data_IF_491510263292
#
_entry.id   IF_491510263292
#
_cell.length_a   1.000
_cell.length_b   1.000
_cell.length_c   1.000
_cell.angle_alpha   90.00
_cell.angle_beta   90.00
_cell.angle_gamma   90.00
#
_symmetry.space_group_name_H-M   'P 1'
#
loop_
_entity.id
_entity.type
_entity.pdbx_description
1 polymer ?
#
# COMPACT_ATOMS: atom_id res chain seq x y z
N UNK A 1 6.57 3.39 -39.60
CA UNK A 1 5.25 2.49 -39.56
C UNK A 1 5.77 1.12 -38.16
N UNK A 2 6.81 0.82 -38.78
CA UNK A 2 7.52 -0.22 -36.99
C UNK A 2 7.22 0.34 -36.07
N UNK A 3 7.47 1.38 -36.18
CA UNK A 3 8.06 2.47 -34.26
C UNK A 3 6.82 2.31 -33.31
N UNK A 4 5.74 2.39 -34.32
CA UNK A 4 4.46 3.23 -33.62
C UNK A 4 3.58 1.81 -33.22
N UNK A 5 3.61 0.93 -33.52
CA UNK A 5 2.76 -0.51 -33.18
C UNK A 5 3.51 -0.87 -31.70
N UNK A 6 4.87 -1.00 -31.84
CA UNK A 6 5.52 -1.32 -30.37
C UNK A 6 5.26 -1.01 -29.26
N UNK A 7 5.44 0.67 -29.58
CA UNK A 7 5.01 1.62 -28.78
C UNK A 7 3.64 1.43 -27.97
N UNK A 8 3.04 1.12 -28.48
CA UNK A 8 1.74 1.11 -28.28
C UNK A 8 1.28 -0.67 -27.73
N UNK A 9 2.22 -1.43 -27.96
CA UNK A 9 1.91 -2.64 -27.68
C UNK A 9 2.89 -2.89 -25.95
N UNK A 10 3.73 -1.54 -25.76
CA UNK A 10 4.64 -1.92 -24.82
C UNK A 10 3.74 -0.84 -23.66
N UNK A 11 3.31 0.32 -23.80
CA UNK A 11 2.33 0.95 -22.66
C UNK A 11 1.10 0.05 -22.37
N UNK A 12 0.37 -0.44 -23.43
CA UNK A 12 -0.66 -1.45 -22.74
C UNK A 12 -0.07 -2.93 -21.96
N UNK A 13 1.09 -3.15 -21.91
CA UNK A 13 1.74 -3.74 -21.27
C UNK A 13 2.11 -3.37 -19.66
N UNK A 14 2.42 -2.10 -19.87
CA UNK A 14 2.57 -1.37 -18.23
C UNK A 14 1.78 -0.57 -17.79
N UNK A 15 0.60 -0.44 -18.46
CA UNK A 15 -0.81 -0.12 -17.84
C UNK A 15 -1.43 -1.21 -16.91
N UNK A 16 -1.55 -2.58 -17.45
CA UNK A 16 -1.52 -3.98 -17.02
C UNK A 16 -1.21 -4.23 -15.87
N UNK A 17 0.64 -4.54 -15.94
CA UNK A 17 1.18 -4.45 -14.49
C UNK A 17 1.34 -2.99 -13.46
N UNK A 18 0.94 -1.75 -14.02
CA UNK A 18 0.65 -1.08 -12.97
C UNK A 18 -1.03 -1.45 -12.25
N UNK A 19 -1.68 -1.81 -13.20
CA UNK A 19 -3.03 -1.74 -12.45
C UNK A 19 -2.91 -3.20 -11.18
N UNK A 20 -2.10 -4.09 -11.85
CA UNK A 20 -2.12 -5.73 -11.30
C UNK A 20 -1.07 -5.60 -10.37
N UNK A 21 -0.10 -4.83 -10.51
CA UNK A 21 0.92 -4.56 -8.66
C UNK A 21 -0.40 -3.43 -7.78
N UNK A 22 -0.61 -2.57 -8.38
CA UNK A 22 -1.41 -1.52 -7.36
C UNK A 22 -2.14 -2.60 -6.54
N UNK A 23 -3.77 -2.95 -7.78
CA UNK A 23 -4.40 -4.01 -7.08
C UNK A 23 -4.12 -4.97 -6.00
N UNK A 24 -2.79 -5.60 -6.04
CA UNK A 24 -2.30 -6.92 -5.49
C UNK A 24 -1.57 -6.62 -3.96
N UNK A 25 -0.93 -5.44 -4.25
CA UNK A 25 -0.88 -4.74 -2.96
C UNK A 25 -1.96 -4.03 -1.83
N UNK A 26 -2.86 -3.43 -2.60
CA UNK A 26 -4.39 -3.15 -1.71
C UNK A 26 -5.20 -3.76 -1.51
N UNK A 27 -5.46 -5.04 -2.64
CA UNK A 27 -6.61 -5.77 -2.21
C UNK A 27 -6.16 -7.06 -2.15
N UNK A 28 -5.08 -6.97 -1.94
CA UNK A 28 -4.62 -8.86 -1.03
C UNK A 28 -3.47 -8.64 0.27
N UNK A 29 -2.43 -8.22 -0.56
CA UNK A 29 -1.21 -8.55 0.95
C UNK A 29 -1.57 -7.44 1.81
N UNK A 30 -2.06 -5.91 2.08
CA UNK A 30 -2.67 -5.60 2.88
C UNK A 30 -3.68 -5.83 3.54
N UNK A 31 -4.82 -6.62 3.30
CA UNK A 31 -5.78 -7.15 3.80
C UNK A 31 -5.78 -8.31 4.43
N UNK A 32 -4.73 -9.32 3.91
CA UNK A 32 -3.95 -10.50 4.68
C UNK A 32 -3.20 -10.56 5.84
N UNK A 33 -2.17 -9.00 5.63
CA UNK A 33 -1.49 -9.04 6.73
C UNK A 33 -2.61 -8.42 7.52
N UNK A 34 -3.30 -7.80 7.61
CA UNK A 34 -4.63 -7.23 9.20
C UNK A 34 -5.01 -9.03 9.29
N UNK A 35 -5.87 -9.37 8.57
CA UNK A 35 -6.76 -11.18 8.71
C UNK A 35 -5.38 -12.10 9.60
N UNK A 36 -4.48 -12.13 9.15
CA UNK A 36 -3.53 -12.97 10.12
C UNK A 36 -3.23 -12.16 11.43
N UNK A 37 -3.25 -11.17 11.78
CA UNK A 37 -3.27 -10.83 13.12
C UNK A 37 -4.45 -10.91 13.94
N UNK A 38 -5.40 -11.58 13.28
CA UNK A 38 -6.84 -11.73 14.19
C UNK A 38 -6.89 -13.80 13.85
N UNK A 39 -6.48 -14.55 13.19
CA UNK A 39 -6.39 -15.60 13.34
C UNK A 39 -5.52 -16.81 13.60
N UNK A 40 -4.13 -15.74 13.60
CA UNK A 40 -2.87 -16.47 14.44
C UNK A 40 -3.03 -16.81 15.70
N UNK A 41 -2.63 -18.20 16.19
CA UNK A 41 -2.66 -18.39 17.51
C UNK A 41 -1.04 -18.03 18.67
N UNK A 42 -0.52 -17.65 17.93
CA UNK A 42 1.12 -17.24 18.77
C UNK A 42 0.79 -15.96 18.24
N UNK A 43 0.67 -14.39 19.30
CA UNK A 43 0.83 -13.23 19.29
C UNK A 43 2.03 -13.01 18.25
N UNK A 44 3.35 -13.19 19.01
CA UNK A 44 4.42 -12.57 18.72
C UNK A 44 4.60 -12.99 17.00
N UNK A 45 4.26 -14.44 16.80
CA UNK A 45 4.47 -14.84 15.48
C UNK A 45 3.35 -13.58 14.79
N UNK A 46 2.84 -13.59 14.82
CA UNK A 46 1.55 -12.74 14.11
C UNK A 46 1.88 -11.41 13.71
N UNK A 47 2.16 -10.99 14.78
CA UNK A 47 3.01 -9.65 14.77
C UNK A 47 4.13 -9.25 13.54
N UNK A 48 4.61 -10.59 13.37
CA UNK A 48 6.07 -10.63 12.88
C UNK A 48 5.52 -10.71 11.40
N UNK A 49 4.81 -11.93 10.97
CA UNK A 49 4.26 -12.01 9.30
C UNK A 49 3.37 -10.79 9.28
N UNK A 50 2.58 -9.97 10.13
CA UNK A 50 1.52 -8.67 9.28
C UNK A 50 2.97 -8.13 8.75
N UNK A 51 4.14 -7.67 9.72
CA UNK A 51 5.35 -6.75 9.07
C UNK A 51 6.09 -7.22 7.86
N UNK A 52 6.15 -8.78 7.74
CA UNK A 52 6.25 -8.97 6.62
C UNK A 52 5.96 -9.05 5.13
N UNK A 53 4.10 -9.26 5.81
CA UNK A 53 3.18 -9.51 4.63
C UNK A 53 2.75 -7.61 4.07
N UNK A 54 3.28 -7.12 5.17
CA UNK A 54 3.01 -5.30 5.19
C UNK A 54 4.16 -4.89 3.72
N UNK A 55 4.96 -5.03 4.35
CA UNK A 55 6.54 -4.58 3.85
C UNK A 55 6.48 -4.71 2.61
N UNK A 56 6.42 -6.58 2.51
CA UNK A 56 6.17 -7.00 1.03
C UNK A 56 5.04 -6.38 0.16
N UNK A 57 3.73 -5.88 0.62
CA UNK A 57 2.59 -5.72 -0.15
C UNK A 57 2.86 -3.86 -0.55
N UNK A 58 3.69 -3.01 0.65
CA UNK A 58 4.39 -1.98 0.45
C UNK A 58 5.50 -1.83 -0.65
N UNK A 59 6.08 -2.99 -1.00
CA UNK A 59 7.28 -2.77 -2.16
C UNK A 59 6.49 -3.05 -3.78
N UNK A 60 5.42 -4.10 -3.12
CA UNK A 60 5.04 -4.29 -4.83
C UNK A 60 4.04 -3.03 -4.83
N UNK A 61 3.63 -2.42 -4.33
CA UNK A 61 2.72 -0.89 -4.39
C UNK A 61 3.70 0.01 -4.83
N UNK A 62 4.46 0.23 -4.18
CA UNK A 62 5.84 1.25 -4.97
C UNK A 62 6.51 0.75 -6.11
N UNK A 63 6.23 -0.37 -6.66
CA UNK A 63 6.90 -0.79 -7.84
C UNK A 63 5.61 -0.42 -8.90
N UNK A 64 4.23 -0.38 -8.63
CA UNK A 64 3.37 -0.35 -8.74
C UNK A 64 2.94 1.14 -9.10
N UNK A 65 3.07 1.74 -8.24
CA UNK A 65 3.26 3.54 -8.55
C UNK A 65 4.52 3.73 -9.13
N UNK A 66 5.67 3.57 -9.31
CA UNK A 66 6.98 3.74 -9.79
C UNK A 66 6.45 3.38 -11.58
N UNK A 67 5.57 2.44 -11.83
CA UNK A 67 5.17 2.36 -13.36
C UNK A 67 4.04 3.25 -13.83
N UNK A 68 3.30 3.85 -12.28
CA UNK A 68 2.55 4.76 -12.66
C UNK A 68 3.02 6.06 -13.39
N UNK A 69 4.12 6.48 -12.68
CA UNK A 69 4.99 7.21 -12.86
C UNK A 69 5.75 7.39 -14.03
N UNK A 70 6.03 6.28 -14.68
CA UNK A 70 6.37 5.84 -16.12
C UNK A 70 5.70 6.55 -17.27
N UNK A 71 4.38 5.61 -16.78
CA UNK A 71 3.34 6.06 -17.78
C UNK A 71 2.82 7.45 -17.99
N UNK A 72 3.07 7.86 -17.01
CA UNK A 72 2.51 9.46 -16.73
C UNK A 72 3.24 10.54 -17.59
N UNK A 73 5.07 10.30 -17.14
CA UNK A 73 5.79 10.36 -17.88
C UNK A 73 5.80 10.38 -19.86
N UNK A 74 5.13 8.89 -20.25
CA UNK A 74 5.06 8.91 -21.70
C UNK A 74 3.93 9.73 -22.07
N UNK A 75 2.70 9.17 -21.71
CA UNK A 75 1.31 10.08 -21.59
C UNK A 75 1.80 11.60 -22.03
N UNK A 76 2.15 12.43 -21.04
CA UNK A 76 2.11 13.57 -21.00
C UNK A 76 3.30 13.98 -22.28
N UNK A 77 3.93 13.27 -22.15
CA UNK A 77 4.78 13.79 -23.63
C UNK A 77 4.29 14.04 -24.98
N UNK A 78 3.44 12.96 -25.13
CA UNK A 78 2.60 11.98 -26.51
C UNK A 78 1.11 12.97 -26.46
N UNK A 79 0.65 13.50 -25.80
CA UNK A 79 -0.68 14.17 -25.44
C UNK A 79 -1.13 15.37 -24.49
N UNK A 80 -0.19 15.75 -24.18
CA UNK A 80 0.25 16.92 -23.21
C UNK A 80 -0.50 16.92 -22.35
N UNK A 81 -1.27 16.04 -21.57
CA UNK A 81 -1.97 15.63 -20.42
C UNK A 81 -1.97 16.47 -19.24
N UNK A 82 -3.35 16.92 -18.87
CA UNK A 82 -2.59 17.34 -17.04
C UNK A 82 -3.01 16.18 -16.41
N UNK A 83 -2.57 16.47 -14.99
CA UNK A 83 -2.06 15.68 -14.02
C UNK A 83 -4.36 15.04 -13.79
N UNK A 84 -4.58 13.63 -13.70
CA UNK A 84 -5.51 13.32 -13.83
C UNK A 84 -5.79 12.77 -12.22
N UNK A 85 -7.31 12.59 -11.92
CA UNK A 85 -7.63 12.64 -10.39
C UNK A 85 -7.25 11.39 -9.96
N UNK A 86 -6.77 10.43 -10.58
CA UNK A 86 -6.18 8.74 -10.09
C UNK A 86 -4.73 9.25 -9.81
N UNK A 87 -3.64 10.05 -11.10
CA UNK A 87 -2.87 10.00 -10.72
C UNK A 87 -2.57 11.42 -9.39
N UNK A 88 -2.94 11.99 -8.99
CA UNK A 88 -2.92 13.19 -7.74
C UNK A 88 -2.95 12.29 -6.73
N UNK A 89 -4.26 11.55 -6.53
CA UNK A 89 -4.50 10.77 -5.55
C UNK A 89 -3.73 9.90 -5.11
N UNK A 90 -2.88 8.91 -6.31
CA UNK A 90 -1.92 8.20 -5.97
C UNK A 90 -0.68 8.35 -5.89
N UNK A 91 -0.64 9.40 -5.83
CA UNK A 91 0.75 10.54 -4.81
C UNK A 91 0.50 10.59 -3.64
N UNK A 92 -0.66 11.25 -3.52
CA UNK A 92 -1.45 11.82 -1.84
C UNK A 92 -1.59 10.25 -1.08
N UNK A 93 -2.26 8.99 -1.92
CA UNK A 93 -2.14 7.49 -1.18
C UNK A 93 -0.98 7.33 -0.40
N UNK A 94 0.23 7.17 -1.80
CA UNK A 94 1.68 6.53 -1.29
C UNK A 94 2.15 7.35 -0.51
N UNK A 95 2.34 8.71 -0.36
CA UNK A 95 2.77 9.69 1.20
C UNK A 95 2.23 9.06 2.65
N UNK A 96 0.84 9.16 2.41
CA UNK A 96 0.12 8.24 3.54
C UNK A 96 0.28 6.94 3.63
N UNK A 97 0.80 6.34 2.95
CA UNK A 97 1.44 4.65 2.90
C UNK A 97 2.43 4.83 3.67
N UNK A 98 3.57 5.44 3.30
CA UNK A 98 4.66 6.17 3.92
C UNK A 98 4.54 6.07 5.72
N UNK A 99 3.69 7.27 5.78
CA UNK A 99 3.38 7.83 6.79
C UNK A 99 2.79 6.57 8.03
N UNK A 100 2.13 5.53 7.06
CA UNK A 100 1.75 4.29 7.95
C UNK A 100 2.65 3.25 8.28
N UNK A 101 3.38 3.17 7.30
CA UNK A 101 4.73 2.44 8.05
C UNK A 101 5.88 3.01 8.93
N UNK A 102 5.35 4.22 9.48
CA UNK A 102 6.22 5.36 10.02
C UNK A 102 5.37 4.94 11.39
N UNK A 103 4.05 4.83 11.55
CA UNK A 103 3.49 5.11 12.36
C UNK A 103 3.20 3.55 13.27
N UNK A 104 3.36 2.65 11.77
CA UNK A 104 3.12 0.96 12.15
C UNK A 104 4.71 0.56 13.34
N UNK A 105 6.03 1.74 12.76
CA UNK A 105 7.53 1.69 13.40
C UNK A 105 7.39 1.68 15.20
N UNK A 106 6.61 2.97 14.62
CA UNK A 106 6.46 3.69 15.83
C UNK A 106 5.83 2.85 17.33
N UNK A 107 4.59 2.37 16.85
CA UNK A 107 3.50 2.03 17.73
C UNK A 107 4.42 0.36 18.24
N UNK A 108 5.22 -0.16 17.20
CA UNK A 108 5.62 -1.54 17.49
C UNK A 108 6.89 -0.99 18.76
N UNK A 109 7.36 -0.42 18.14
CA UNK A 109 8.65 0.46 19.39
C UNK A 109 8.45 0.40 20.43
N UNK A 110 6.86 1.16 20.82
CA UNK A 110 6.31 1.66 21.76
C UNK A 110 5.77 -0.09 22.35
N UNK A 111 5.06 -0.75 22.00
CA UNK A 111 4.60 -1.88 22.53
C UNK A 111 5.84 -2.93 22.72
N UNK A 112 6.97 -2.79 22.22
CA UNK A 112 8.11 -3.84 22.52
C UNK A 112 8.57 -3.40 23.92
N UNK A 113 8.62 -1.73 23.90
CA UNK A 113 9.28 -0.83 25.35
C UNK A 113 8.24 -1.14 26.50
N UNK A 114 6.81 -1.35 26.07
CA UNK A 114 6.18 -1.41 27.21
C UNK A 114 5.86 -3.03 27.75
N UNK A 115 5.87 -3.77 26.95
CA UNK A 115 6.28 -5.20 26.83
C UNK A 115 7.81 -5.51 27.94
N UNK A 116 8.70 -5.35 28.04
CA UNK A 116 9.90 -5.22 28.41
C UNK A 116 9.63 -4.84 29.90
N UNK A 117 9.02 -3.47 29.93
CA UNK A 117 8.62 -2.78 31.23
C UNK A 117 8.00 -3.64 32.33
N UNK A 118 7.22 -4.72 31.54
CA UNK A 118 6.28 -5.13 32.45
C UNK A 118 6.93 -6.73 32.72
N UNK A 119 8.41 -6.82 32.81
CA UNK A 119 9.01 -7.93 32.80
C UNK A 119 8.72 -8.78 32.02
N UNK A 120 9.54 -9.64 31.61
CA UNK A 120 9.65 -10.84 30.46
C UNK A 120 8.71 -12.47 30.60
N UNK A 121 7.10 -12.02 31.69
CA UNK A 121 6.11 -12.58 31.30
C UNK A 121 5.85 -13.22 30.01
N UNK A 122 6.34 -13.84 29.03
CA UNK A 122 5.93 -14.24 27.71
C UNK A 122 4.60 -14.83 27.42
N UNK A 123 3.62 -13.97 28.02
CA UNK A 123 2.55 -14.10 28.37
C UNK A 123 1.79 -13.04 28.84
N UNK A 124 2.27 -11.88 29.17
CA UNK A 124 1.99 -10.47 29.68
C UNK A 124 0.78 -10.44 28.29
N UNK A 125 -1.00 -10.39 28.72
CA UNK A 125 -2.03 -9.80 28.31
C UNK A 125 -1.21 -8.50 27.30
N UNK A 126 -1.33 -8.00 25.81
CA UNK A 126 -0.49 -7.30 25.34
C UNK A 126 -0.83 -5.66 25.86
N UNK A 127 0.17 -5.07 25.70
CA UNK A 127 -0.33 -3.72 26.37
C UNK A 127 -0.96 -2.90 25.66
N UNK A 128 -2.11 -2.04 26.55
CA UNK A 128 -2.99 -1.50 26.14
C UNK A 128 -2.59 -0.50 25.13
N UNK A 129 -3.24 -0.67 24.17
CA UNK A 129 -3.73 0.41 22.74
C UNK A 129 -2.82 1.74 23.07
N UNK A 130 -2.04 1.90 22.94
CA UNK A 130 -1.45 3.26 22.61
C UNK A 130 -2.33 4.03 21.69
N UNK A 131 -2.56 5.04 22.32
CA UNK A 131 -2.66 6.39 20.78
C UNK A 131 -2.50 6.27 19.94
N UNK A 132 -0.77 6.32 19.59
CA UNK A 132 -0.34 5.56 18.48
C UNK A 132 -0.79 4.10 17.83
N UNK A 133 -1.21 3.10 18.23
CA UNK A 133 -2.04 2.07 17.78
C UNK A 133 -3.38 2.45 17.65
N UNK A 134 -3.82 3.19 17.86
CA UNK A 134 -5.47 3.41 17.35
C UNK A 134 -5.17 4.10 16.09
N UNK A 135 -3.91 5.41 16.13
CA UNK A 135 -4.04 6.36 14.91
C UNK A 135 -3.34 5.17 13.62
N UNK A 136 -2.77 4.01 14.10
CA UNK A 136 -2.39 3.07 12.75
C UNK A 136 -3.44 2.46 12.10
N UNK A 137 -3.99 1.64 13.61
CA UNK A 137 -5.35 1.06 12.44
C UNK A 137 -6.28 1.58 11.89
N UNK A 138 -6.86 2.93 12.80
CA UNK A 138 -7.65 3.76 12.22
C UNK A 138 -7.52 4.53 10.89
N UNK A 139 -6.03 4.61 10.29
CA UNK A 139 -5.21 5.72 9.42
C UNK A 139 -5.21 4.40 8.10
N UNK A 140 -4.49 3.00 8.77
CA UNK A 140 -4.34 2.19 7.94
C UNK A 140 -6.06 1.55 6.88
N UNK A 141 -7.75 1.47 7.88
CA UNK A 141 -8.13 1.19 6.76
C UNK A 141 -8.30 2.60 5.84
N UNK A 142 -8.44 3.62 6.33
CA UNK A 142 -8.74 5.03 5.68
C UNK A 142 -7.97 5.03 4.13
N UNK A 143 -6.56 4.42 4.29
CA UNK A 143 -5.86 4.36 3.54
C UNK A 143 -5.71 3.26 2.24
N UNK A 144 -6.45 2.15 2.96
CA UNK A 144 -6.80 1.05 1.59
C UNK A 144 -8.17 1.46 1.43
N UNK A 145 -9.20 1.87 1.56
CA UNK A 145 -10.26 2.37 1.43
C UNK A 145 -10.21 3.51 0.12
N UNK A 146 -9.68 4.41 0.29
CA UNK A 146 -9.29 5.71 -0.78
C UNK A 146 -8.17 4.81 -2.07
N UNK A 147 -7.37 3.67 -1.45
CA UNK A 147 -6.59 3.26 -2.17
C UNK A 147 -7.54 2.13 -3.18
N UNK A 148 -8.13 1.63 -2.87
CA UNK A 148 -9.65 0.70 -3.63
C UNK A 148 -10.57 2.19 -4.82
N UNK A 149 -10.59 2.78 -4.06
CA UNK A 149 -11.88 3.97 -4.83
C UNK A 149 -10.69 4.60 -5.61
N UNK A 150 -9.67 5.18 -5.76
CA UNK A 150 -8.42 5.14 -6.97
C UNK A 150 -8.18 4.79 -7.60
N UNK A 151 -8.28 3.14 -7.33
CA UNK A 151 -8.19 2.03 -8.25
C UNK A 151 -9.45 2.22 -9.54
N UNK A 152 -10.52 2.27 -8.59
CA UNK A 152 -11.86 2.40 -9.68
C UNK A 152 -11.88 3.47 -10.24
N UNK A 153 -11.07 4.63 -9.70
CA UNK A 153 -11.12 6.12 -10.91
C UNK A 153 -10.23 5.71 -12.36
N UNK A 154 -8.96 4.93 -11.97
CA UNK A 154 -7.99 4.76 -13.01
C UNK A 154 -8.39 3.72 -13.84
N UNK A 155 -9.08 3.14 -13.65
CA UNK A 155 -9.98 2.31 -14.54
C UNK A 155 -11.08 2.37 -15.15
N UNK A 156 -11.74 3.60 -15.06
CA UNK A 156 -12.76 4.63 -15.63
C UNK A 156 -11.76 5.47 -16.71
N UNK A 157 -10.75 6.06 -16.12
CA UNK A 157 -9.58 6.81 -16.82
C UNK A 157 -9.55 6.15 -18.09
N UNK A 158 -8.88 4.53 -17.84
CA UNK A 158 -9.09 4.10 -19.21
C UNK A 158 -10.00 3.65 -20.24
N UNK A 159 -11.21 3.92 -20.13
CA UNK A 159 -12.18 3.67 -20.65
C UNK A 159 -12.65 4.71 -21.67
N UNK A 160 -12.09 6.04 -21.06
CA UNK A 160 -12.34 7.83 -21.36
C UNK A 160 -11.29 8.09 -21.95
N UNK A 161 -9.99 7.39 -22.68
CA UNK A 161 -9.42 7.74 -23.84
C UNK A 161 -9.32 7.09 -25.16
#
# INVERSE_FOLDING_TARGET
>A
MDHDEDSSGSTHKLIHAHAALCASAVLAFWPIGVMLLRYWKEPSMAVRIHQWVQVAGFTVYVAGFVLGVILWTRLKTDLGSSPTLHGVLGVVITGLACVQLLLGWWHHKLWQRESAKRGNARWVKAPERTWVAWMHMSFGWFVILIGIANGGIGEQGSFLC
#
